data_IF_259559287599
#
_entry.id   IF_259559287599
#
_cell.length_a   1.000
_cell.length_b   1.000
_cell.length_c   1.000
_cell.angle_alpha   90.00
_cell.angle_beta   90.00
_cell.angle_gamma   90.00
#
_symmetry.space_group_name_H-M   'P 1'
#
loop_
_entity.id
_entity.type
_entity.pdbx_description
1 polymer ?
#
# COMPACT_ATOMS: atom_id res chain seq x y z
N UNK A 1 51.60 79.82 -5.31
CA UNK A 1 51.77 80.29 -3.78
C UNK A 1 50.89 78.93 -2.50
N UNK A 2 51.99 78.11 -2.80
CA UNK A 2 52.92 77.51 -1.36
C UNK A 2 52.74 78.34 -0.21
N UNK A 3 52.40 77.00 1.06
CA UNK A 3 52.15 77.86 2.31
C UNK A 3 50.74 77.41 2.66
N UNK A 4 50.64 76.52 3.43
CA UNK A 4 51.49 76.23 4.95
C UNK A 4 51.74 74.40 5.01
N UNK A 5 52.58 74.24 5.82
CA UNK A 5 53.27 72.96 6.35
C UNK A 5 52.91 72.81 7.95
N UNK A 6 51.85 72.35 8.82
CA UNK A 6 51.87 71.99 9.97
C UNK A 6 52.17 70.31 10.50
N UNK A 7 52.89 70.20 10.26
CA UNK A 7 53.41 68.41 10.83
C UNK A 7 53.05 68.25 12.51
N UNK A 8 52.59 67.70 13.31
CA UNK A 8 52.87 67.35 14.56
C UNK A 8 53.08 65.80 14.70
N UNK A 9 54.12 65.18 14.84
CA UNK A 9 55.13 64.15 15.24
C UNK A 9 54.17 63.14 16.14
N UNK A 10 54.33 61.92 15.70
CA UNK A 10 54.20 60.82 16.92
C UNK A 10 54.26 60.71 18.36
N UNK A 11 53.84 59.87 18.47
CA UNK A 11 53.84 58.75 19.92
C UNK A 11 52.67 57.93 19.95
N UNK A 12 52.79 56.86 19.38
CA UNK A 12 53.26 55.34 19.92
C UNK A 12 52.29 54.72 20.67
N UNK A 13 51.73 53.79 20.26
CA UNK A 13 50.68 52.57 21.32
C UNK A 13 50.73 51.19 19.97
N UNK A 14 51.56 50.51 20.40
CA UNK A 14 51.14 49.25 19.90
C UNK A 14 49.99 48.28 20.79
N UNK A 15 49.20 48.46 20.09
CA UNK A 15 48.02 47.77 21.39
C UNK A 15 47.93 46.43 20.41
N UNK A 16 48.46 45.29 20.66
CA UNK A 16 47.95 43.86 20.45
C UNK A 16 46.89 43.85 21.58
N UNK A 17 45.39 43.32 20.90
CA UNK A 17 44.26 43.12 21.83
C UNK A 17 42.99 42.04 20.85
N UNK A 18 43.42 40.41 20.93
CA UNK A 18 42.35 39.64 21.30
C UNK A 18 41.16 40.01 19.76
N UNK A 19 41.71 38.71 19.09
CA UNK A 19 40.58 37.65 18.49
C UNK A 19 38.97 37.24 19.60
N UNK A 20 38.10 37.95 18.79
CA UNK A 20 37.33 37.92 19.81
C UNK A 20 36.03 36.89 19.07
N UNK A 21 36.45 35.38 19.15
CA UNK A 21 35.70 34.51 18.80
C UNK A 21 34.40 34.40 19.38
N UNK A 22 33.49 35.52 18.72
CA UNK A 22 31.94 35.04 18.95
C UNK A 22 31.50 33.89 18.96
N UNK A 23 31.37 33.21 19.82
CA UNK A 23 30.68 31.71 19.91
C UNK A 23 29.40 32.05 20.00
N UNK A 24 28.80 31.65 18.61
CA UNK A 24 27.13 32.10 18.54
C UNK A 24 26.65 30.15 19.44
N UNK A 25 25.43 30.39 19.76
CA UNK A 25 24.96 29.44 20.52
C UNK A 25 24.55 28.58 19.24
N UNK A 26 25.00 28.24 18.56
CA UNK A 26 23.98 26.98 17.53
C UNK A 26 23.63 26.49 18.63
N UNK A 27 22.41 27.15 18.21
CA UNK A 27 21.24 25.93 18.80
C UNK A 27 20.91 24.80 17.93
N UNK A 28 21.36 23.48 18.34
CA UNK A 28 21.35 22.30 17.83
C UNK A 28 19.95 21.93 18.37
N UNK A 29 18.60 22.48 17.07
CA UNK A 29 17.53 21.59 17.41
C UNK A 29 17.58 19.90 16.93
N UNK A 30 17.66 19.46 18.67
CA UNK A 30 17.75 17.97 18.35
C UNK A 30 16.52 17.74 17.33
N UNK A 31 16.12 17.49 16.38
CA UNK A 31 15.33 16.52 15.76
C UNK A 31 15.11 15.39 16.78
N UNK A 32 14.29 15.03 17.89
CA UNK A 32 14.19 13.72 18.16
C UNK A 32 13.50 13.34 16.70
N UNK A 33 14.42 12.18 16.35
CA UNK A 33 13.93 11.20 15.42
C UNK A 33 12.59 10.44 15.98
N UNK A 34 11.66 10.98 15.83
CA UNK A 34 10.53 10.07 16.08
C UNK A 34 10.86 8.59 15.79
N UNK A 35 11.54 7.76 16.41
CA UNK A 35 11.88 6.35 15.94
C UNK A 35 9.93 5.92 15.93
N UNK A 36 9.23 6.11 14.86
CA UNK A 36 8.29 5.75 14.49
C UNK A 36 8.00 4.11 14.26
N UNK A 37 7.68 3.64 15.52
CA UNK A 37 7.61 1.91 16.11
C UNK A 37 6.83 1.83 14.53
N UNK A 38 7.74 0.69 13.91
CA UNK A 38 7.02 0.22 12.36
C UNK A 38 6.12 -1.01 12.93
N UNK A 39 4.62 -1.09 12.40
CA UNK A 39 4.26 -1.99 12.56
C UNK A 39 4.88 -3.09 11.20
N UNK A 40 4.43 -4.53 10.98
CA UNK A 40 4.76 -5.41 10.24
C UNK A 40 3.32 -6.21 9.54
N UNK A 41 3.34 -6.24 8.45
CA UNK A 41 2.39 -6.87 8.09
C UNK A 41 2.26 -8.29 7.37
N UNK A 42 2.35 -8.86 7.63
CA UNK A 42 2.23 -10.52 6.68
C UNK A 42 1.48 -11.07 5.99
N UNK A 43 1.34 -10.83 4.81
CA UNK A 43 0.79 -11.64 4.06
C UNK A 43 1.08 -13.18 3.88
N UNK A 44 -0.85 -13.47 4.19
CA UNK A 44 -0.51 -14.95 4.10
C UNK A 44 -1.35 -14.91 2.57
N UNK A 45 -0.80 -15.67 1.76
CA UNK A 45 -1.39 -16.08 0.17
C UNK A 45 -0.14 -15.24 -0.66
N UNK A 46 -0.47 -15.97 -2.30
CA UNK A 46 0.66 -16.28 -2.69
C UNK A 46 -0.08 -15.09 -4.19
N UNK A 47 1.31 -14.73 -5.40
CA UNK A 47 0.91 -14.48 -6.62
C UNK A 47 0.80 -13.18 -6.49
N UNK A 48 0.86 -12.43 -5.45
CA UNK A 48 0.63 -10.72 -5.72
C UNK A 48 1.78 -10.21 -6.36
N UNK A 49 1.53 -9.62 -7.48
CA UNK A 49 1.79 -8.26 -8.37
C UNK A 49 1.72 -7.05 -8.19
N UNK A 50 0.49 -6.75 -7.78
CA UNK A 50 0.33 -5.42 -7.49
C UNK A 50 -0.23 -5.42 -6.20
N UNK A 51 0.10 -4.71 -4.71
CA UNK A 51 -1.06 -4.36 -3.36
C UNK A 51 -1.28 -3.18 -3.76
N UNK A 52 -2.22 -2.43 -3.28
CA UNK A 52 -2.45 -1.52 -2.99
C UNK A 52 -3.01 -1.11 -1.56
N UNK A 53 -2.91 -0.15 -0.21
CA UNK A 53 -3.50 -0.52 0.69
C UNK A 53 -3.07 1.28 1.51
N UNK A 54 -4.82 1.52 1.69
CA UNK A 54 -4.94 2.95 1.44
C UNK A 54 -5.13 3.43 3.26
N UNK A 55 -4.57 4.21 4.06
CA UNK A 55 -4.54 4.59 5.39
C UNK A 55 -5.47 5.46 5.30
N UNK A 56 -6.03 5.00 7.01
CA UNK A 56 -7.46 6.40 7.39
C UNK A 56 -7.09 7.52 6.30
N UNK A 57 -6.05 7.93 6.77
CA UNK A 57 -5.39 9.26 6.26
C UNK A 57 -5.38 9.44 4.92
N UNK A 58 -5.91 8.38 4.07
CA UNK A 58 -6.34 8.56 2.86
C UNK A 58 -5.08 8.24 1.90
N UNK A 59 -4.06 8.16 2.53
CA UNK A 59 -2.28 8.04 1.73
C UNK A 59 -2.52 6.68 0.99
N UNK A 60 -2.11 6.52 0.13
CA UNK A 60 -2.17 5.16 -1.13
C UNK A 60 -0.79 4.84 -0.81
N UNK A 61 -0.71 3.31 -0.42
CA UNK A 61 0.64 2.68 -0.14
C UNK A 61 0.42 1.67 -0.98
N UNK A 62 1.28 1.74 -2.44
CA UNK A 62 2.24 0.47 -3.29
C UNK A 62 2.75 -0.21 -3.56
N UNK A 63 2.97 -1.42 -3.60
CA UNK A 63 3.58 -2.20 -3.88
C UNK A 63 3.70 -2.77 -4.59
N UNK A 64 4.34 -2.95 -5.86
CA UNK A 64 5.13 -3.89 -6.55
C UNK A 64 5.55 -5.22 -6.35
N UNK A 65 4.77 -6.46 -6.24
CA UNK A 65 5.38 -7.69 -6.47
C UNK A 65 5.58 -7.37 -4.66
N UNK A 66 4.79 -7.53 -3.67
CA UNK A 66 5.09 -7.42 -2.32
C UNK A 66 5.68 -8.75 -1.67
N UNK A 67 7.01 -9.05 -1.02
CA UNK A 67 6.99 -10.36 -0.49
C UNK A 67 6.34 -10.52 0.85
N UNK A 68 6.52 -11.05 1.41
CA UNK A 68 5.49 -11.80 2.61
C UNK A 68 5.53 -11.37 3.75
N UNK A 69 6.20 -9.87 4.14
CA UNK A 69 6.10 -9.24 5.36
C UNK A 69 6.29 -7.82 4.78
N UNK A 70 5.44 -6.94 4.71
CA UNK A 70 5.87 -5.15 4.91
C UNK A 70 6.13 -4.33 6.03
N UNK A 71 6.54 -3.65 6.24
CA UNK A 71 6.92 -2.53 7.15
C UNK A 71 5.97 -1.46 6.59
N UNK A 72 5.41 -1.15 7.83
CA UNK A 72 3.95 -0.15 7.30
C UNK A 72 4.03 1.03 8.54
N UNK A 73 3.51 1.98 8.98
CA UNK A 73 3.46 3.04 10.19
C UNK A 73 2.01 2.03 10.60
N UNK A 74 2.27 2.20 11.97
CA UNK A 74 0.75 1.45 13.31
C UNK A 74 -0.14 2.50 12.12
N UNK A 75 -1.53 1.69 12.45
CA UNK A 75 -2.74 2.58 11.90
C UNK A 75 -3.48 1.47 11.45
N UNK A 76 -4.71 2.30 10.47
CA UNK A 76 -5.63 1.59 10.19
C UNK A 76 -5.76 1.93 8.72
N UNK A 77 -5.68 0.29 8.33
CA UNK A 77 -5.39 0.30 7.20
C UNK A 77 -6.78 -0.45 6.22
N UNK A 78 -6.80 -0.36 4.66
CA UNK A 78 -7.92 -1.11 4.29
C UNK A 78 -7.18 -1.39 2.45
N UNK A 79 -7.68 -2.58 1.97
CA UNK A 79 -7.12 -3.19 0.47
C UNK A 79 -7.47 -2.40 -0.49
N UNK A 80 -7.32 -1.70 -1.24
CA UNK A 80 -8.15 -1.03 -2.16
C UNK A 80 -8.01 -1.74 -3.72
N UNK A 81 -6.68 -2.42 -3.83
CA UNK A 81 -6.47 -3.28 -5.13
C UNK A 81 -5.37 -4.25 -4.78
N UNK A 82 -5.44 -5.07 -5.41
CA UNK A 82 -4.54 -6.20 -5.60
C UNK A 82 -4.94 -7.00 -6.90
N UNK A 83 -3.89 -6.73 -7.83
CA UNK A 83 -3.92 -8.42 -9.08
C UNK A 83 -2.61 -8.98 -8.72
N UNK A 84 -2.94 -10.12 -9.23
CA UNK A 84 -2.17 -11.33 -9.28
C UNK A 84 -1.63 -11.44 -10.35
N UNK A 85 -0.45 -12.68 -10.12
CA UNK A 85 0.08 -13.24 -11.33
C UNK A 85 -1.58 -14.10 -12.34
N UNK A 86 -1.26 -14.04 -13.36
CA UNK A 86 -2.66 -14.20 -14.27
C UNK A 86 -3.17 -13.71 -14.86
N UNK A 87 -3.48 -12.23 -14.31
CA UNK A 87 -4.49 -11.11 -14.80
C UNK A 87 -5.46 -11.15 -14.09
N UNK A 88 -5.28 -11.70 -12.61
CA UNK A 88 -7.05 -11.46 -11.95
C UNK A 88 -6.76 -10.36 -10.87
N UNK A 89 -7.44 -9.53 -11.02
CA UNK A 89 -7.58 -8.18 -9.96
C UNK A 89 -8.93 -8.08 -9.26
N UNK A 90 -8.48 -7.76 -7.85
CA UNK A 90 -9.81 -7.22 -6.75
C UNK A 90 -9.76 -5.60 -6.51
N UNK A 91 -10.64 -5.47 -6.75
CA UNK A 91 -10.74 -4.19 -6.47
C UNK A 91 -12.09 -4.19 -5.32
N UNK A 92 -11.24 -3.09 -4.08
CA UNK A 92 -12.26 -3.25 -2.91
C UNK A 92 -12.80 -1.30 -3.30
N UNK A 93 -14.02 -1.53 -3.94
CA UNK A 93 -14.44 -0.30 -3.77
C UNK A 93 -15.29 -0.18 -2.72
N UNK A 94 -15.34 -0.74 -1.32
CA UNK A 94 -16.16 -0.87 -0.32
C UNK A 94 -15.66 -0.63 0.73
N UNK A 95 -15.36 0.54 1.29
CA UNK A 95 -14.53 0.80 2.99
C UNK A 95 -15.50 -0.03 3.84
N UNK A 96 -15.81 -0.76 3.40
CA UNK A 96 -16.76 -1.80 4.63
C UNK A 96 -15.92 -2.06 5.71
N UNK A 97 -16.27 -2.22 7.02
CA UNK A 97 -15.51 -2.56 8.44
C UNK A 97 -15.05 -3.90 8.20
N UNK A 98 -15.71 -4.28 6.88
CA UNK A 98 -15.11 -6.16 6.95
C UNK A 98 -13.44 -6.38 6.19
N UNK A 99 -12.99 -4.66 5.40
CA UNK A 99 -12.00 -4.86 4.65
C UNK A 99 -10.93 -4.36 5.34
N UNK A 100 -11.05 -3.52 6.36
CA UNK A 100 -10.44 -2.78 7.18
C UNK A 100 -9.61 -3.61 8.14
N UNK A 101 -7.94 -3.76 8.21
CA UNK A 101 -7.55 -4.18 9.17
C UNK A 101 -6.47 -2.98 10.67
N UNK A 102 -5.93 -3.28 11.15
CA UNK A 102 -4.99 -2.39 12.28
C UNK A 102 -3.61 -3.06 12.36
N UNK A 103 -2.69 -2.38 12.06
CA UNK A 103 -1.25 -2.25 12.29
C UNK A 103 -1.01 -1.61 13.64
N UNK A 104 -0.67 -2.15 14.83
CA UNK A 104 -0.16 -2.04 15.69
C UNK A 104 1.50 -2.09 16.08
N UNK A 105 2.18 -0.98 16.65
CA UNK A 105 3.36 -0.97 16.67
C UNK A 105 3.93 -1.94 17.40
N UNK A 106 5.24 -2.43 16.72
CA UNK A 106 6.12 -3.71 17.07
C UNK A 106 5.07 -4.84 17.13
N UNK A 107 4.46 -4.92 16.18
CA UNK A 107 3.63 -6.28 16.48
C UNK A 107 3.51 -6.35 14.88
N UNK A 108 3.32 -7.94 15.05
CA UNK A 108 2.89 -8.35 13.49
C UNK A 108 1.38 -8.69 13.26
N UNK A 109 0.32 -7.84 12.08
CA UNK A 109 -0.49 -8.12 11.81
C UNK A 109 -1.14 -9.10 10.76
N UNK A 110 -1.60 -10.29 10.53
CA UNK A 110 -1.46 -11.05 9.25
C UNK A 110 -2.78 -10.82 8.60
N UNK A 111 -2.22 -10.72 7.03
CA UNK A 111 -3.45 -9.98 6.12
C UNK A 111 -3.66 -11.29 5.44
N UNK A 112 -4.70 -12.20 5.08
CA UNK A 112 -5.05 -13.17 4.26
C UNK A 112 -5.42 -12.53 3.23
N UNK A 113 -4.68 -12.85 1.91
CA UNK A 113 -4.75 -12.04 0.35
C UNK A 113 -4.04 -12.61 -0.58
N UNK A 114 -4.82 -12.92 -1.46
CA UNK A 114 -4.40 -13.64 -2.76
C UNK A 114 -4.29 -14.88 -2.92
N UNK A 115 -3.62 -15.54 -3.77
CA UNK A 115 -3.88 -17.01 -3.90
C UNK A 115 -3.68 -18.29 -3.15
N UNK A 116 -3.60 -19.04 -3.41
CA UNK A 116 -4.84 -20.21 -4.52
C UNK A 116 -5.85 -19.68 -4.13
N UNK A 117 -6.60 -19.35 -5.81
CA UNK A 117 -8.30 -18.76 -6.08
C UNK A 117 -9.06 -19.92 -5.75
N UNK A 118 -9.96 -19.99 -5.16
CA UNK A 118 -11.32 -21.12 -5.03
C UNK A 118 -12.32 -20.85 -6.28
N UNK A 119 -12.79 -21.80 -7.05
CA UNK A 119 -13.77 -21.27 -8.10
C UNK A 119 -14.86 -21.48 -7.08
N UNK A 120 -16.08 -21.03 -7.12
CA UNK A 120 -17.12 -20.49 -6.34
C UNK A 120 -18.56 -20.50 -7.70
N UNK A 121 -19.38 -21.34 -7.43
CA UNK A 121 -20.71 -21.14 -8.13
C UNK A 121 -22.30 -21.00 -7.56
N UNK A 122 -22.32 -20.17 -7.37
CA UNK A 122 -24.01 -20.28 -7.23
C UNK A 122 -24.82 -20.19 -8.44
N UNK A 123 -26.22 -21.27 -7.73
CA UNK A 123 -27.31 -21.53 -8.42
C UNK A 123 -28.44 -20.71 -7.71
N UNK A 124 -29.39 -20.26 -9.06
CA UNK A 124 -30.58 -19.80 -8.00
C UNK A 124 -31.79 -19.95 -9.26
N UNK A 125 -33.00 -20.56 -8.69
CA UNK A 125 -33.76 -21.14 -9.84
C UNK A 125 -34.90 -20.06 -9.91
N UNK A 126 -35.00 -19.22 -11.10
CA UNK A 126 -35.81 -18.33 -11.29
C UNK A 126 -36.72 -18.37 -12.31
N UNK A 127 -38.46 -18.83 -11.93
CA UNK A 127 -39.23 -19.39 -12.54
C UNK A 127 -38.71 -21.03 -13.21
N UNK A 128 -38.84 -20.76 -14.76
CA UNK A 128 -38.06 -21.90 -15.54
C UNK A 128 -36.56 -22.01 -16.13
N UNK A 129 -36.01 -20.80 -15.59
CA UNK A 129 -34.54 -20.63 -15.61
C UNK A 129 -33.68 -20.68 -14.47
N UNK A 130 -32.25 -21.80 -14.91
CA UNK A 130 -31.44 -21.43 -13.77
C UNK A 130 -30.20 -20.54 -14.20
N UNK A 131 -30.24 -19.55 -12.72
CA UNK A 131 -29.40 -18.84 -12.60
C UNK A 131 -27.93 -18.99 -12.17
N UNK A 132 -26.96 -19.05 -13.08
CA UNK A 132 -25.78 -19.13 -12.60
C UNK A 132 -24.47 -18.59 -12.24
N UNK A 133 -24.33 -18.08 -11.21
CA UNK A 133 -23.13 -16.99 -11.05
C UNK A 133 -21.65 -17.98 -10.91
N UNK A 134 -20.79 -17.40 -11.55
CA UNK A 134 -19.36 -17.89 -11.30
C UNK A 134 -18.70 -17.07 -10.37
N UNK A 135 -17.52 -17.30 -9.67
CA UNK A 135 -16.69 -16.23 -8.96
C UNK A 135 -15.39 -16.78 -8.74
N UNK A 136 -14.26 -16.35 -8.27
CA UNK A 136 -13.03 -16.35 -7.70
C UNK A 136 -12.83 -15.82 -6.95
N UNK A 137 -12.83 -16.56 -5.48
CA UNK A 137 -12.24 -15.50 -4.56
C UNK A 137 -10.83 -16.87 -3.66
N UNK A 138 -10.39 -15.57 -3.08
CA UNK A 138 -9.08 -15.69 -2.84
C UNK A 138 -9.17 -16.18 -1.08
N UNK A 139 -7.86 -16.51 -0.55
CA UNK A 139 -7.77 -16.89 0.82
C UNK A 139 -8.61 -16.01 2.17
N UNK A 140 -8.48 -14.98 1.90
CA UNK A 140 -9.04 -14.02 2.51
C UNK A 140 -10.87 -13.88 2.54
N UNK A 141 -11.43 -14.41 1.11
CA UNK A 141 -13.06 -14.21 0.91
C UNK A 141 -13.01 -13.08 0.00
N UNK A 142 -12.04 -12.68 -0.36
CA UNK A 142 -12.00 -11.37 -1.64
C UNK A 142 -12.09 -11.95 -2.89
N UNK A 143 -13.08 -11.27 -3.66
CA UNK A 143 -13.56 -11.55 -5.10
C UNK A 143 -12.88 -11.26 -5.97
N UNK A 144 -12.12 -12.28 -7.05
CA UNK A 144 -10.89 -11.41 -8.07
C UNK A 144 -12.05 -11.77 -9.40
N UNK A 145 -11.79 -10.81 -10.32
CA UNK A 145 -12.04 -11.37 -12.06
C UNK A 145 -11.37 -11.26 -12.34
N UNK A 146 -11.00 -11.81 -13.38
CA UNK A 146 -10.44 -12.49 -14.58
C UNK A 146 -10.06 -10.65 -15.89
N UNK A 147 -8.97 -9.90 -15.85
CA UNK A 147 -9.12 -8.86 -16.70
C UNK A 147 -8.85 -9.16 -18.06
N UNK A 148 -8.70 -10.47 -18.34
CA UNK A 148 -9.02 -10.72 -19.53
C UNK A 148 -10.11 -11.45 -19.59
N UNK A 149 -11.24 -11.42 -20.64
CA UNK A 149 -12.45 -11.28 -21.28
C UNK A 149 -12.68 -12.58 -22.57
N UNK A 150 -11.17 -12.70 -22.67
CA UNK A 150 -10.69 -13.70 -24.26
C UNK A 150 -11.21 -14.99 -23.91
N UNK A 151 -11.32 -15.88 -22.57
CA UNK A 151 -11.51 -16.80 -22.16
C UNK A 151 -12.38 -17.27 -20.94
N UNK A 152 -13.73 -16.80 -21.15
CA UNK A 152 -15.12 -16.97 -20.32
C UNK A 152 -14.98 -18.32 -19.57
N UNK A 153 -14.88 -18.48 -18.41
CA UNK A 153 -15.18 -19.76 -17.92
C UNK A 153 -16.25 -20.91 -18.33
N UNK A 154 -16.19 -21.85 -18.33
CA UNK A 154 -17.32 -22.80 -18.98
C UNK A 154 -17.79 -24.05 -18.19
N UNK A 155 -18.98 -24.25 -18.00
CA UNK A 155 -20.44 -25.01 -17.30
C UNK A 155 -20.78 -25.86 -18.45
N UNK A 156 -21.08 -27.57 -17.51
CA UNK A 156 -21.77 -28.44 -18.61
C UNK A 156 -22.66 -28.82 -16.72
N UNK A 157 -23.53 -29.12 -17.84
CA UNK A 157 -24.94 -29.49 -16.46
C UNK A 157 -25.77 -31.39 -17.14
N UNK A 158 -25.49 -31.69 -16.38
CA UNK A 158 -25.57 -33.29 -15.93
C UNK A 158 -26.74 -33.55 -15.50
N UNK A 159 -27.58 -34.66 -15.86
CA UNK A 159 -28.85 -35.38 -15.34
C UNK A 159 -28.40 -37.08 -15.46
N UNK A 160 -28.43 -37.24 -13.93
CA UNK A 160 -27.31 -38.39 -14.02
C UNK A 160 -25.97 -37.74 -14.69
N UNK A 161 -25.65 -39.35 -15.59
CA UNK A 161 -24.34 -39.30 -16.24
C UNK A 161 -24.75 -38.57 -17.56
N UNK A 162 -26.15 -38.04 -17.82
CA UNK A 162 -26.39 -37.90 -19.34
C UNK A 162 -25.71 -36.07 -19.56
N UNK A 163 -25.00 -36.00 -20.29
CA UNK A 163 -25.32 -33.92 -20.42
C UNK A 163 -26.39 -33.39 -21.07
N UNK A 164 -26.96 -32.59 -20.48
CA UNK A 164 -28.18 -31.84 -21.25
C UNK A 164 -28.28 -30.63 -21.68
N UNK A 165 -26.91 -29.99 -21.22
CA UNK A 165 -26.80 -28.48 -21.38
C UNK A 165 -25.51 -28.01 -20.89
N UNK A 166 -25.11 -26.65 -21.22
CA UNK A 166 -23.90 -26.55 -20.76
C UNK A 166 -23.30 -25.37 -21.50
N UNK A 167 -22.50 -23.93 -21.59
CA UNK A 167 -21.97 -22.86 -21.99
C UNK A 167 -20.91 -22.17 -21.87
N UNK A 168 -20.64 -21.21 -21.79
CA UNK A 168 -19.69 -20.56 -21.13
C UNK A 168 -20.77 -19.24 -20.38
N UNK A 169 -19.65 -18.66 -19.43
CA UNK A 169 -20.30 -17.33 -18.31
C UNK A 169 -19.88 -16.59 -19.37
N UNK A 170 -21.38 -15.28 -18.86
CA UNK A 170 -21.13 -14.44 -19.48
C UNK A 170 -19.90 -13.51 -18.55
N UNK A 171 -19.54 -12.11 -18.95
CA UNK A 171 -19.10 -11.60 -18.40
C UNK A 171 -20.04 -10.46 -17.63
N UNK A 172 -19.60 -10.04 -16.32
CA UNK A 172 -20.85 -9.11 -15.60
C UNK A 172 -20.21 -7.57 -16.13
#
# INVERSE_FOLDING_TARGET
MKGQATLRRFFGVFCIICLSVAAMPVFARAQADKKIDQGRLKIVGKGIEHLVLVGKDRKRHEFGTPGDILSLPPGRYYTEQVRLKGRFSCNTYSRTSTNSFKIDPNSTTELKIGAPLTQTITVARKGRILQLGYGLCGIGGEKYTSDSRSKPPKFAVYKGDKKIGGGKFEFG
#
